data_IF_897523664381
#
_entry.id   IF_897523664381
#
_cell.length_a   1.000
_cell.length_b   1.000
_cell.length_c   1.000
_cell.angle_alpha   90.00
_cell.angle_beta   90.00
_cell.angle_gamma   90.00
#
_symmetry.space_group_name_H-M   'P 1'
#
loop_
_entity.id
_entity.type
_entity.pdbx_description
1 polymer ?
#
# COMPACT_ATOMS: atom_id res chain seq x y z
N UNK A 1 -16.12 7.36 -27.55
CA UNK A 1 -15.37 7.96 -26.42
C UNK A 1 -15.06 6.68 -26.07
N UNK A 2 -13.38 6.39 -25.43
CA UNK A 2 -12.71 5.51 -24.73
C UNK A 2 -13.27 5.33 -23.38
N UNK A 3 -13.60 4.23 -22.94
CA UNK A 3 -13.65 3.83 -21.97
C UNK A 3 -12.83 4.53 -20.57
N UNK A 4 -11.54 5.08 -20.86
CA UNK A 4 -10.62 5.59 -20.28
C UNK A 4 -10.78 7.06 -20.42
N UNK A 5 -12.01 8.00 -20.61
CA UNK A 5 -11.88 8.65 -20.73
C UNK A 5 -12.74 9.30 -19.53
N UNK A 6 -13.68 8.34 -18.97
CA UNK A 6 -14.69 8.58 -18.03
C UNK A 6 -14.29 8.86 -16.55
N UNK A 7 -14.70 9.74 -15.57
CA UNK A 7 -14.56 9.68 -14.53
C UNK A 7 -14.20 8.46 -13.69
N UNK A 8 -15.88 8.18 -13.76
CA UNK A 8 -16.24 6.42 -13.19
C UNK A 8 -15.13 5.75 -13.05
N UNK A 9 -14.29 5.53 -14.48
CA UNK A 9 -13.27 4.47 -14.93
C UNK A 9 -11.85 4.78 -14.47
N UNK A 10 -11.73 5.59 -14.06
CA UNK A 10 -10.62 6.52 -13.22
C UNK A 10 -10.63 5.89 -12.16
N UNK A 11 -12.04 6.48 -11.61
CA UNK A 11 -12.01 6.36 -9.61
C UNK A 11 -12.04 4.89 -9.39
N UNK A 12 -12.65 4.14 -10.48
CA UNK A 12 -12.71 2.59 -9.90
C UNK A 12 -10.90 1.92 -10.28
N UNK A 13 -10.24 2.60 -11.19
CA UNK A 13 -9.41 2.46 -11.02
C UNK A 13 -7.78 2.77 -10.36
N UNK A 14 -8.76 3.52 -9.56
CA UNK A 14 -7.51 3.73 -8.41
C UNK A 14 -7.88 3.63 -7.15
N UNK A 15 -9.14 2.74 -6.87
CA UNK A 15 -9.98 2.33 -5.68
C UNK A 15 -9.57 0.68 -5.98
N UNK A 16 -9.00 -0.19 -7.10
CA UNK A 16 -9.10 -1.60 -7.25
C UNK A 16 -7.13 -1.36 -7.44
N UNK A 17 -6.44 -0.07 -7.40
CA UNK A 17 -5.09 0.09 -7.21
C UNK A 17 -4.66 -0.11 -5.92
N UNK A 18 -5.62 0.61 -4.94
CA UNK A 18 -5.65 0.62 -3.53
C UNK A 18 -5.91 -0.62 -2.83
N UNK A 19 -7.02 -1.25 -3.21
CA UNK A 19 -6.82 -2.62 -2.36
C UNK A 19 -5.64 -3.63 -2.94
N UNK A 20 -5.44 -3.60 -4.12
CA UNK A 20 -4.27 -4.65 -4.73
C UNK A 20 -2.96 -4.77 -3.72
N UNK A 21 -2.82 -3.01 -3.42
CA UNK A 21 -1.89 -2.44 -2.69
C UNK A 21 -1.71 -3.15 -1.76
N UNK A 22 -2.57 -2.99 -0.64
CA UNK A 22 -3.31 -3.75 0.64
C UNK A 22 -3.05 -4.81 0.75
N UNK A 23 -3.35 -5.77 -0.49
CA UNK A 23 -3.83 -7.30 -0.23
C UNK A 23 -2.45 -7.75 -0.49
N UNK A 24 -1.63 -7.40 -1.30
CA UNK A 24 0.15 -7.70 -1.46
C UNK A 24 0.50 -7.40 -0.09
N UNK A 25 0.48 -6.08 0.75
CA UNK A 25 0.68 -6.15 2.04
C UNK A 25 0.37 -6.87 3.10
N UNK A 26 -1.02 -7.38 2.96
CA UNK A 26 -1.45 -8.35 4.04
C UNK A 26 -1.13 -9.93 3.66
N UNK A 27 -0.71 -10.22 2.59
CA UNK A 27 -0.09 -11.34 1.81
C UNK A 27 1.52 -11.61 2.69
N UNK A 28 2.21 -10.15 2.42
CA UNK A 28 3.99 -10.04 2.93
C UNK A 28 3.79 -10.52 4.34
N UNK A 29 2.85 -9.72 5.25
CA UNK A 29 2.23 -9.60 6.37
C UNK A 29 2.08 -11.47 7.16
N UNK A 30 1.25 -12.17 6.19
CA UNK A 30 0.78 -13.74 5.92
C UNK A 30 2.68 -14.01 6.04
N UNK A 31 3.22 -14.14 5.14
CA UNK A 31 4.11 -14.82 4.46
C UNK A 31 5.42 -14.85 5.27
N UNK A 32 5.67 -13.79 5.87
CA UNK A 32 6.81 -13.86 6.67
C UNK A 32 6.40 -14.17 8.47
N UNK A 33 5.30 -14.29 8.69
CA UNK A 33 4.66 -14.48 9.88
C UNK A 33 5.45 -13.55 11.50
N UNK A 34 6.00 -14.52 12.16
CA UNK A 34 6.55 -14.11 13.59
C UNK A 34 7.90 -13.40 13.01
N UNK A 35 8.62 -13.46 12.30
CA UNK A 35 9.85 -13.20 11.53
C UNK A 35 9.72 -11.11 11.71
N UNK A 36 8.46 -10.86 11.42
CA UNK A 36 8.49 -9.58 11.35
C UNK A 36 8.69 -9.03 12.51
N UNK A 37 8.62 -9.17 13.75
CA UNK A 37 8.76 -8.88 15.01
C UNK A 37 9.97 -8.91 15.48
N UNK A 38 10.62 -10.11 15.11
CA UNK A 38 12.29 -10.23 15.08
C UNK A 38 13.52 -9.59 14.39
N UNK A 39 12.70 -8.58 13.09
CA UNK A 39 13.39 -8.11 12.37
C UNK A 39 12.97 -6.63 12.05
N UNK A 40 13.26 -5.82 12.68
CA UNK A 40 13.04 -4.24 12.43
C UNK A 40 13.17 -3.97 10.91
N UNK A 41 14.52 -4.43 9.97
CA UNK A 41 14.08 -4.18 8.61
C UNK A 41 12.92 -4.72 7.97
N UNK A 42 13.06 -5.88 8.32
CA UNK A 42 11.25 -6.14 7.47
C UNK A 42 10.06 -5.58 8.14
N UNK A 43 10.21 -5.35 9.61
CA UNK A 43 9.20 -4.40 9.56
C UNK A 43 8.80 -2.89 8.62
N UNK A 44 10.03 -2.69 9.15
CA UNK A 44 10.07 -1.21 8.16
C UNK A 44 9.56 -1.44 6.80
N UNK A 45 10.06 -2.43 5.97
CA UNK A 45 9.65 -2.59 4.85
C UNK A 45 8.39 -2.85 4.41
N UNK A 46 7.49 -3.45 5.17
CA UNK A 46 6.52 -3.78 4.72
C UNK A 46 5.49 -2.50 4.84
N UNK A 47 6.06 -1.44 5.78
CA UNK A 47 5.42 -0.50 5.55
C UNK A 47 5.45 0.38 4.22
N UNK A 48 6.35 0.22 3.04
CA UNK A 48 6.52 1.01 1.87
C UNK A 48 6.03 -0.19 0.90
N UNK A 49 5.32 -0.87 1.46
CA UNK A 49 5.00 -2.25 0.13
C UNK A 49 3.56 -1.54 -0.14
N UNK A 50 2.62 -1.23 0.35
CA UNK A 50 1.41 -0.52 -0.08
C UNK A 50 1.77 0.47 -1.57
N UNK A 51 3.03 1.17 -0.87
CA UNK A 51 3.36 2.55 -1.62
C UNK A 51 4.06 2.18 -3.11
N UNK A 52 5.20 0.64 -2.63
CA UNK A 52 5.91 0.29 -3.92
C UNK A 52 4.87 0.03 -4.84
N UNK A 53 4.04 -1.26 -4.55
CA UNK A 53 2.79 -1.67 -5.09
C UNK A 53 1.87 -0.48 -5.98
N UNK A 54 1.60 0.31 -5.03
CA UNK A 54 0.95 1.53 -6.02
C UNK A 54 1.04 2.04 -7.13
N UNK A 55 2.05 2.59 -6.41
CA UNK A 55 3.04 3.53 -7.54
C UNK A 55 3.24 2.70 -8.96
N UNK A 56 3.85 1.39 -8.65
CA UNK A 56 3.57 0.19 -9.84
C UNK A 56 2.60 0.13 -10.71
N UNK A 57 1.60 0.13 -10.05
CA UNK A 57 0.57 0.12 -11.16
C UNK A 57 0.09 1.00 -11.67
N UNK A 58 0.05 1.90 -11.03
CA UNK A 58 -0.01 3.68 -11.35
C UNK A 58 0.61 3.89 -12.48
N UNK A 59 1.81 3.83 -12.29
CA UNK A 59 2.42 4.14 -13.70
C UNK A 59 2.38 2.86 -14.86
N UNK A 60 2.41 1.55 -14.95
CA UNK A 60 1.79 0.94 -15.74
C UNK A 60 0.19 1.27 -16.24
N UNK A 61 -0.56 1.70 -15.73
CA UNK A 61 -1.87 2.29 -15.87
C UNK A 61 -1.95 3.58 -16.75
N UNK A 62 -1.05 4.91 -16.42
CA UNK A 62 -0.59 5.95 -16.87
C UNK A 62 -0.19 5.32 -18.08
N UNK A 63 0.91 4.59 -18.22
CA UNK A 63 1.82 3.99 -19.11
C UNK A 63 1.02 3.67 -20.40
N UNK A 64 -0.44 2.76 -20.32
CA UNK A 64 -1.31 2.81 -21.22
C UNK A 64 -2.52 3.67 -21.19
N UNK A 65 -2.58 5.15 -21.15
CA UNK A 65 -3.28 5.95 -21.38
C UNK A 65 -4.29 5.83 -20.51
N UNK A 66 -4.75 4.95 -19.02
CA UNK A 66 -5.72 4.49 -18.40
C UNK A 66 -6.19 5.73 -17.33
N UNK A 67 -5.02 5.86 -16.65
CA UNK A 67 -4.94 6.85 -15.63
C UNK A 67 -4.21 8.36 -16.01
N UNK A 68 -4.65 9.61 -15.52
CA UNK A 68 -3.88 10.80 -15.55
C UNK A 68 -3.07 11.28 -13.93
N UNK A 69 -2.12 11.05 -14.13
CA UNK A 69 -1.10 11.95 -12.81
C UNK A 69 -1.48 11.54 -11.88
N UNK A 70 -1.87 11.43 -11.08
CA UNK A 70 -2.02 11.26 -9.58
C UNK A 70 -1.67 10.73 -9.09
N UNK A 71 -0.15 11.43 -7.87
CA UNK A 71 0.27 10.73 -7.52
C UNK A 71 -0.62 11.01 -5.65
N UNK A 72 -1.70 11.44 -5.40
CA UNK A 72 -2.07 10.98 -4.53
C UNK A 72 -2.13 9.83 -3.66
N UNK A 73 -2.78 9.00 -5.08
CA UNK A 73 -3.27 7.78 -4.04
C UNK A 73 -1.84 7.19 -3.14
N UNK A 74 -0.92 7.43 -4.05
CA UNK A 74 0.68 6.62 -3.73
C UNK A 74 1.03 7.40 -2.24
N UNK A 75 1.16 8.80 -1.99
CA UNK A 75 1.03 9.68 -0.76
C UNK A 75 0.47 9.17 0.25
N UNK A 76 -0.87 8.99 0.24
CA UNK A 76 -2.32 8.36 1.20
C UNK A 76 -1.79 6.78 1.36
N UNK A 77 -1.14 5.38 0.37
CA UNK A 77 -0.82 4.93 0.79
C UNK A 77 0.74 4.58 1.93
N UNK A 78 1.34 5.22 1.18
CA UNK A 78 2.76 5.89 2.00
C UNK A 78 2.31 5.98 3.43
N UNK A 79 1.62 6.95 3.80
CA UNK A 79 1.11 7.52 4.83
C UNK A 79 0.26 7.07 6.02
N UNK A 80 -0.97 5.94 5.05
CA UNK A 80 -0.85 4.86 5.88
C UNK A 80 -0.62 3.76 6.18
N UNK A 81 0.38 3.02 5.67
CA UNK A 81 1.55 2.12 5.54
C UNK A 81 2.37 2.59 7.54
N UNK A 82 3.12 3.75 7.35
CA UNK A 82 3.57 4.50 8.23
C UNK A 82 2.81 4.26 9.65
N UNK A 83 1.57 4.76 9.42
CA UNK A 83 0.77 4.97 10.99
C UNK A 83 0.43 3.85 11.25
N UNK A 84 -0.25 2.72 10.34
CA UNK A 84 -1.01 0.97 10.51
C UNK A 84 0.67 0.41 11.53
N UNK A 85 2.12 0.60 10.98
CA UNK A 85 3.49 0.36 11.28
C UNK A 85 3.46 0.86 12.58
N UNK A 86 3.44 2.07 12.91
CA UNK A 86 3.43 2.92 14.13
C UNK A 86 2.41 2.32 14.87
N UNK A 87 1.57 2.22 14.94
CA UNK A 87 0.07 1.69 15.73
C UNK A 87 0.98 -0.01 16.07
N UNK A 88 0.95 -1.05 15.08
CA UNK A 88 1.81 -1.86 15.57
C UNK A 88 2.62 -2.11 16.45
N UNK A 89 3.95 -1.33 16.54
CA UNK A 89 4.75 -1.42 17.03
C UNK A 89 4.88 -0.57 18.59
N UNK A 90 3.59 0.05 18.57
CA UNK A 90 3.37 0.80 19.97
C UNK A 90 2.20 -0.18 20.60
N UNK A 91 1.45 -1.17 20.00
CA UNK A 91 0.93 -2.21 20.44
C UNK A 91 2.07 -3.10 21.07
N UNK A 92 2.77 -3.78 20.63
CA UNK A 92 3.86 -4.64 20.87
C UNK A 92 4.64 -4.17 22.05
N UNK A 93 5.41 -2.78 21.80
CA UNK A 93 6.05 -2.43 23.23
C UNK A 93 5.23 -2.69 24.73
N UNK A 94 3.39 -2.11 24.57
CA UNK A 94 3.14 -2.14 25.14
C UNK A 94 2.43 -3.62 25.88
N UNK A 95 2.42 -4.54 25.14
CA UNK A 95 2.47 -5.88 25.29
C UNK A 95 3.67 -6.50 26.08
N UNK A 96 4.56 -6.18 25.91
CA UNK A 96 5.50 -6.78 26.28
C UNK A 96 6.10 -5.89 27.70
N UNK A 97 5.63 -4.96 27.95
CA UNK A 97 5.38 -4.08 29.49
C UNK A 97 4.88 -4.77 30.83
N UNK A 98 3.91 -5.69 30.22
CA UNK A 98 3.39 -6.53 31.37
C UNK A 98 3.36 -7.61 31.73
#
# INVERSE_FOLDING_TARGET
>A
MTLSQHLWFRVLSYIGIFFLSWSVEFLYMLGLGNRIVNNLGLFIFGAFIPFLVSLTLTFKFMRKGHLVGSIALNVINLFFGIALYAFIALVLIGANST
#
